data_IF_562681489252
#
_entry.id   IF_562681489252
#
_cell.length_a   1.000
_cell.length_b   1.000
_cell.length_c   1.000
_cell.angle_alpha   90.00
_cell.angle_beta   90.00
_cell.angle_gamma   90.00
#
_symmetry.space_group_name_H-M   'P 1'
#
loop_
_entity.id
_entity.type
_entity.pdbx_description
1 polymer ?
#
# COMPACT_ATOMS: atom_id res chain seq x y z
N UNK A 1 11.93 6.72 3.44
CA UNK A 1 12.44 5.39 4.42
C UNK A 1 11.63 4.18 3.12
N UNK A 2 12.73 3.46 2.22
CA UNK A 2 11.85 2.96 1.65
C UNK A 2 11.55 1.27 2.52
N UNK A 3 10.71 0.43 2.22
CA UNK A 3 10.34 -0.58 3.14
C UNK A 3 9.77 -1.39 1.77
N UNK A 4 9.67 -2.82 2.23
CA UNK A 4 9.22 -4.24 1.29
C UNK A 4 9.48 -5.22 2.28
N UNK A 5 8.63 -6.19 2.11
CA UNK A 5 8.32 -7.54 1.87
C UNK A 5 9.38 -8.26 2.47
N UNK A 6 9.40 -9.23 3.57
CA UNK A 6 11.09 -9.63 3.92
C UNK A 6 11.76 -10.11 2.57
N UNK A 7 10.58 -11.56 2.13
CA UNK A 7 10.90 -12.17 0.26
C UNK A 7 11.58 -11.44 -0.50
N UNK A 8 11.45 -9.76 -0.23
CA UNK A 8 11.61 -9.39 -1.25
C UNK A 8 13.20 -8.16 -0.89
N UNK A 9 13.02 -7.78 0.08
CA UNK A 9 13.71 -7.07 0.70
C UNK A 9 15.52 -7.21 0.39
N UNK A 10 15.97 -7.82 -0.07
CA UNK A 10 17.34 -8.81 -0.64
C UNK A 10 17.18 -7.30 -2.23
N UNK A 11 16.50 -8.43 -2.85
CA UNK A 11 16.22 -7.57 -4.55
C UNK A 11 15.96 -6.11 -3.96
N UNK A 12 15.28 -5.55 -3.46
CA UNK A 12 15.11 -3.84 -3.35
C UNK A 12 16.47 -3.47 -2.55
N UNK A 13 16.96 -4.21 -1.43
CA UNK A 13 18.87 -3.41 -1.34
C UNK A 13 19.15 -3.59 -2.32
N UNK A 14 19.68 -4.89 -3.27
CA UNK A 14 20.83 -4.81 -4.39
C UNK A 14 20.02 -3.56 -5.62
N UNK A 15 19.08 -3.57 -5.58
CA UNK A 15 18.78 -2.39 -6.51
C UNK A 15 18.85 -1.18 -5.97
N UNK A 16 18.66 -0.81 -5.10
CA UNK A 16 18.91 0.72 -4.37
C UNK A 16 20.12 0.66 -4.48
N UNK A 17 21.25 -0.45 -4.41
CA UNK A 17 22.76 0.35 -4.19
C UNK A 17 23.33 0.47 -5.63
N UNK A 18 22.64 -0.23 -6.69
CA UNK A 18 22.85 0.31 -8.15
C UNK A 18 22.40 1.65 -8.57
N UNK A 19 21.31 1.96 -8.43
CA UNK A 19 20.47 2.87 -9.16
C UNK A 19 19.94 4.09 -8.46
N UNK A 20 19.95 3.66 -7.27
CA UNK A 20 19.11 4.89 -5.81
C UNK A 20 20.10 6.04 -6.05
N UNK A 21 19.91 7.28 -5.87
CA UNK A 21 20.42 8.26 -5.95
C UNK A 21 20.97 8.22 -3.91
N UNK A 22 21.73 9.32 -3.68
CA UNK A 22 22.62 9.13 -2.08
C UNK A 22 21.60 9.31 -1.14
N UNK A 23 20.19 10.33 -1.23
CA UNK A 23 19.03 10.64 -0.39
C UNK A 23 18.34 9.35 0.00
N UNK A 24 18.28 8.52 -0.51
CA UNK A 24 17.64 6.73 -0.51
C UNK A 24 18.81 6.00 0.87
N UNK A 25 17.39 5.72 1.88
CA UNK A 25 18.20 4.88 2.88
C UNK A 25 18.14 3.82 2.47
N UNK A 26 18.80 3.09 3.15
CA UNK A 26 18.58 1.56 3.30
C UNK A 26 17.04 0.96 3.72
N UNK A 27 16.69 0.44 2.99
CA UNK A 27 14.89 -0.46 2.75
C UNK A 27 15.18 -1.29 4.31
N UNK A 28 13.74 -0.96 4.96
CA UNK A 28 13.68 -2.07 5.85
C UNK A 28 12.10 -3.06 5.87
N UNK A 29 12.32 -4.16 6.37
CA UNK A 29 11.49 -4.73 6.28
C UNK A 29 9.74 -4.47 6.65
N UNK A 30 9.09 -4.53 5.77
CA UNK A 30 7.72 -4.21 6.17
C UNK A 30 6.90 -5.67 5.95
N UNK A 31 6.02 -6.59 6.67
CA UNK A 31 5.14 -7.72 6.34
C UNK A 31 3.82 -6.88 6.89
N UNK A 32 2.99 -6.87 5.98
CA UNK A 32 1.47 -6.09 6.58
C UNK A 32 0.81 -7.20 7.05
N UNK A 33 1.02 -8.29 6.98
CA UNK A 33 0.54 -9.68 7.59
C UNK A 33 0.83 -9.32 9.26
N UNK A 34 2.46 -8.81 9.46
CA UNK A 34 2.70 -8.82 10.90
C UNK A 34 2.21 -6.96 11.24
N UNK A 35 2.44 -6.85 13.05
CA UNK A 35 1.70 -5.46 13.34
C UNK A 35 2.63 -4.75 13.71
N UNK A 36 4.04 -5.09 12.99
CA UNK A 36 5.49 -4.67 13.13
C UNK A 36 5.82 -3.73 12.22
N UNK A 37 5.61 -2.24 12.62
CA UNK A 37 5.90 -1.26 11.79
C UNK A 37 7.33 -0.52 12.02
N UNK A 38 7.96 0.01 11.41
CA UNK A 38 9.49 0.55 11.60
C UNK A 38 9.53 1.79 12.10
N UNK A 39 10.05 1.99 13.72
CA UNK A 39 9.43 3.00 14.24
C UNK A 39 10.36 4.18 13.72
N UNK A 40 9.60 5.15 12.89
CA UNK A 40 9.92 6.22 12.46
C UNK A 40 8.54 6.54 11.82
N UNK A 41 8.41 7.68 12.25
CA UNK A 41 7.93 9.07 12.17
C UNK A 41 8.50 9.51 10.93
N UNK A 42 7.33 9.99 9.65
CA UNK A 42 8.10 10.41 8.52
C UNK A 42 6.47 11.66 8.38
N UNK A 43 7.13 12.12 7.70
CA UNK A 43 6.02 13.23 7.34
C UNK A 43 5.22 12.81 6.16
N UNK A 44 5.55 11.81 5.36
CA UNK A 44 4.84 11.11 4.43
C UNK A 44 5.08 9.78 4.21
N UNK A 45 3.86 9.45 4.03
CA UNK A 45 3.66 7.98 3.24
C UNK A 45 3.24 7.98 2.52
N UNK A 46 4.11 7.22 1.54
CA UNK A 46 3.36 6.32 -0.01
C UNK A 46 3.50 4.95 -0.16
N UNK A 47 2.34 4.63 -0.73
CA UNK A 47 2.19 3.39 -1.43
C UNK A 47 1.46 3.44 -2.54
N UNK A 48 1.71 2.67 -3.71
CA UNK A 48 1.55 2.92 -5.05
C UNK A 48 1.24 1.32 -4.97
N UNK A 49 0.28 0.83 -5.66
CA UNK A 49 -0.43 0.10 -6.62
C UNK A 49 -0.77 -1.02 -4.71
N UNK A 50 0.23 -1.35 -3.77
CA UNK A 50 -0.41 -2.00 -3.04
C UNK A 50 -1.69 -2.70 -2.50
N UNK A 51 -2.58 -1.33 -2.27
CA UNK A 51 -3.61 -1.59 -1.55
C UNK A 51 -4.77 -2.21 -2.55
N UNK A 52 -4.76 -2.09 -3.52
CA UNK A 52 -5.35 -3.02 -4.11
C UNK A 52 -5.05 -4.73 -5.03
N UNK A 53 -3.55 -4.82 -4.71
CA UNK A 53 -2.65 -6.27 -4.87
C UNK A 53 -2.94 -7.01 -3.87
N UNK A 54 -3.23 -6.19 -2.28
CA UNK A 54 -3.35 -7.28 -1.29
C UNK A 54 -4.48 -7.66 -0.83
N UNK A 55 -5.26 -8.64 0.03
CA UNK A 55 -6.44 -8.36 0.14
C UNK A 55 -7.04 -7.51 1.49
N UNK A 56 -8.28 -6.95 1.28
CA UNK A 56 -8.73 -6.36 2.19
C UNK A 56 -8.25 -6.36 3.51
N UNK A 57 -8.22 -6.97 4.33
CA UNK A 57 -7.86 -7.06 5.87
C UNK A 57 -6.18 -6.59 6.07
N UNK A 58 -5.36 -6.89 5.23
CA UNK A 58 -4.13 -6.63 4.76
C UNK A 58 -4.00 -4.77 4.29
N UNK A 59 -5.24 -4.51 3.47
CA UNK A 59 -5.56 -2.91 3.06
C UNK A 59 -5.44 -2.02 4.16
N UNK A 60 -6.10 -2.53 4.99
CA UNK A 60 -6.84 -2.24 6.68
C UNK A 60 -5.77 -1.86 7.34
N UNK A 61 -4.83 -2.65 7.48
CA UNK A 61 -3.44 -2.49 8.09
C UNK A 61 -2.76 -1.64 7.13
N UNK A 62 -2.70 -1.41 6.13
CA UNK A 62 -1.78 -0.50 5.42
C UNK A 62 -2.05 0.64 5.95
N UNK A 63 -3.50 0.96 5.70
CA UNK A 63 -4.25 2.31 5.85
C UNK A 63 -3.93 2.71 7.21
N UNK A 64 -3.92 1.78 8.74
CA UNK A 64 -3.56 2.17 9.84
C UNK A 64 -2.29 2.55 10.25
N UNK A 65 -1.80 1.41 10.01
CA UNK A 65 -0.06 1.94 10.05
C UNK A 65 0.78 2.57 9.28
N UNK A 66 0.16 3.36 8.31
CA UNK A 66 0.72 4.35 7.39
C UNK A 66 -0.15 5.53 7.95
N UNK A 67 -0.60 5.16 8.37
CA UNK A 67 -1.49 6.73 9.18
C UNK A 67 -0.87 6.66 10.25
N UNK A 68 -0.85 5.83 11.04
CA UNK A 68 0.13 6.14 12.25
C UNK A 68 1.65 6.12 12.32
N UNK A 69 2.12 5.95 11.39
CA UNK A 69 3.72 6.06 10.83
C UNK A 69 3.90 7.91 10.41
N UNK A 70 3.01 8.38 9.75
CA UNK A 70 2.82 9.86 9.29
C UNK A 70 2.33 10.63 9.92
N UNK A 71 1.97 10.13 11.56
CA UNK A 71 1.29 11.04 12.22
C UNK A 71 0.55 11.71 12.40
N UNK A 72 -0.22 13.09 13.27
CA UNK A 72 -1.68 13.66 13.15
C UNK A 72 -1.36 15.11 11.73
N UNK A 73 0.18 15.42 11.29
CA UNK A 73 -0.16 16.22 10.60
C UNK A 73 0.79 15.59 9.42
N UNK A 74 0.93 14.17 9.03
CA UNK A 74 1.48 13.79 7.92
C UNK A 74 0.84 13.54 6.83
N UNK A 75 1.05 13.35 5.89
CA UNK A 75 0.32 12.64 4.90
C UNK A 75 0.10 11.07 4.64
N UNK A 76 -0.42 10.22 4.36
CA UNK A 76 -0.81 8.76 3.76
C UNK A 76 -1.37 9.28 2.25
N UNK A 77 -0.63 8.63 1.40
CA UNK A 77 -0.88 8.82 -0.02
C UNK A 77 -0.67 7.60 -0.71
N UNK A 78 -1.93 7.27 -0.83
CA UNK A 78 -2.28 5.57 -1.83
C UNK A 78 -2.19 6.15 -3.35
N UNK A 79 -1.75 5.26 -4.34
CA UNK A 79 -1.45 5.67 -5.66
C UNK A 79 -1.86 4.48 -6.24
N UNK A 80 -3.28 4.16 -7.15
CA UNK A 80 -3.58 3.25 -8.02
C UNK A 80 -4.69 3.57 -9.18
N UNK A 81 -4.65 2.16 -9.41
CA UNK A 81 -6.66 1.90 -10.14
C UNK A 81 -7.49 2.69 -9.00
N UNK A 82 -8.56 3.38 -9.27
CA UNK A 82 -9.50 3.61 -8.60
C UNK A 82 -10.82 3.80 -9.56
N UNK A 83 -12.33 3.46 -8.55
CA UNK A 83 -13.26 3.22 -9.61
C UNK A 83 -13.99 4.73 -9.16
N UNK A 84 -14.34 5.40 -10.38
CA UNK A 84 -15.00 6.72 -9.74
C UNK A 84 -16.76 6.43 -10.04
N UNK A 85 -17.36 6.30 -9.33
CA UNK A 85 -18.81 5.95 -9.20
C UNK A 85 -19.65 4.85 -9.49
N UNK A 86 -18.34 4.32 -9.27
CA UNK A 86 -18.79 2.52 -8.99
C UNK A 86 -17.96 1.95 -10.70
N UNK A 87 -17.82 3.09 -11.24
CA UNK A 87 -17.38 2.56 -12.98
C UNK A 87 -16.05 2.88 -12.83
N UNK A 88 -15.29 1.58 -13.46
CA UNK A 88 -13.70 1.57 -14.20
C UNK A 88 -13.45 2.91 -15.51
N UNK A 89 -12.25 3.71 -14.61
CA UNK A 89 -11.91 4.73 -15.46
C UNK A 89 -11.42 4.05 -16.80
N UNK A 90 -10.39 2.37 -17.32
CA UNK A 90 -10.12 2.25 -18.25
C UNK A 90 -10.64 0.95 -17.92
N UNK A 91 -10.85 0.38 -19.80
CA UNK A 91 -10.44 -1.59 -19.75
C UNK A 91 -10.02 -2.17 -19.02
N UNK A 92 -8.36 -1.71 -19.14
CA UNK A 92 -7.30 -2.46 -18.49
C UNK A 92 -7.56 -2.04 -17.18
N UNK A 93 -8.25 -1.17 -16.21
CA UNK A 93 -8.70 -1.36 -14.73
C UNK A 93 -9.53 -2.29 -14.56
N UNK A 94 -10.37 -2.32 -15.21
CA UNK A 94 -11.58 -3.57 -15.29
C UNK A 94 -10.47 -5.25 -15.78
N UNK A 95 -9.75 -5.38 -16.51
CA UNK A 95 -9.19 -6.65 -16.47
C UNK A 95 -8.01 -6.79 -15.73
N UNK A 96 -7.41 -5.41 -14.96
CA UNK A 96 -6.45 -5.83 -13.78
C UNK A 96 -7.26 -6.11 -12.28
N UNK A 97 -8.78 -5.62 -12.31
CA UNK A 97 -9.82 -6.02 -11.07
C UNK A 97 -9.93 -7.70 -11.42
N UNK A 98 -10.28 -8.22 -12.24
CA UNK A 98 -10.78 -9.38 -12.65
C UNK A 98 -9.19 -10.22 -12.42
N UNK A 99 -8.48 -10.20 -12.87
CA UNK A 99 -6.77 -10.40 -12.72
C UNK A 99 -6.16 -10.80 -11.50
N UNK A 100 -6.57 -9.80 -10.18
CA UNK A 100 -6.74 -9.77 -9.13
C UNK A 100 -7.43 -11.02 -7.79
N UNK A 101 -8.82 -10.72 -8.71
CA UNK A 101 -9.54 -10.85 -7.87
C UNK A 101 -10.06 -12.77 -8.07
N UNK A 102 -9.02 -13.15 -9.74
CA UNK A 102 -8.74 -14.51 -10.00
C UNK A 102 -7.69 -15.15 -8.91
N UNK A 103 -6.70 -14.59 -8.08
CA UNK A 103 -5.89 -14.87 -7.40
C UNK A 103 -6.32 -14.53 -5.97
N UNK A 104 -6.82 -14.03 -5.51
CA UNK A 104 -7.55 -13.97 -3.84
C UNK A 104 -8.82 -12.83 -4.08
N UNK A 105 -9.52 -13.56 -4.11
CA UNK A 105 -11.29 -13.06 -4.24
C UNK A 105 -11.56 -11.84 -3.66
N UNK A 106 -10.87 -11.48 -2.30
CA UNK A 106 -10.48 -10.23 -1.52
C UNK A 106 -9.65 -9.54 -1.61
N UNK A 107 -8.62 -9.62 -2.79
CA UNK A 107 -7.91 -8.61 -3.77
C UNK A 107 -8.93 -7.66 -5.07
N UNK A 108 -8.30 -6.36 -5.21
CA UNK A 108 -9.12 -5.72 -6.03
C UNK A 108 -9.20 -4.33 -6.30
N UNK A 109 -9.81 -3.59 -7.75
CA UNK A 109 -9.81 -2.26 -7.80
C UNK A 109 -11.13 -1.59 -6.44
N UNK A 110 -10.47 -0.45 -6.16
CA UNK A 110 -11.16 0.12 -4.98
C UNK A 110 -12.24 1.69 -5.18
N UNK A 111 -13.23 1.57 -4.60
CA UNK A 111 -13.91 3.03 -5.15
C UNK A 111 -13.03 4.07 -4.41
N UNK A 112 -12.89 5.44 -5.37
CA UNK A 112 -12.61 6.57 -4.72
C UNK A 112 -13.78 7.42 -3.59
N UNK A 113 -13.38 7.70 -2.78
CA UNK A 113 -14.32 8.61 -1.98
C UNK A 113 -15.23 7.74 -1.18
N UNK A 114 -14.65 6.93 0.06
CA UNK A 114 -15.26 5.98 1.17
C UNK A 114 -15.65 4.69 0.32
N UNK A 115 -15.19 4.11 1.08
CA UNK A 115 -15.48 2.73 1.85
C UNK A 115 -14.86 1.82 2.66
N UNK A 116 -13.30 2.23 2.89
CA UNK A 116 -12.64 1.02 3.64
C UNK A 116 -13.35 1.69 5.35
N UNK A 117 -13.70 2.82 5.74
CA UNK A 117 -13.98 2.71 6.83
C UNK A 117 -15.41 2.61 7.30
N UNK A 118 -16.20 1.47 7.45
CA UNK A 118 -17.07 1.30 8.65
C UNK A 118 -17.11 0.04 9.13
N UNK A 119 -16.22 0.16 10.26
CA UNK A 119 -15.77 -0.49 11.19
C UNK A 119 -14.97 -0.04 12.61
N UNK A 120 -14.45 1.41 12.72
CA UNK A 120 -13.75 1.62 13.84
C UNK A 120 -14.74 2.55 14.71
N UNK A 121 -16.04 1.94 14.86
CA UNK A 121 -16.66 2.69 16.01
C UNK A 121 -17.05 1.52 17.50
N UNK A 122 -16.46 2.32 18.17
CA UNK A 122 -15.92 1.62 19.68
C UNK A 122 -15.55 2.36 20.20
#
# INVERSE_FOLDING_TARGET
>A
QPTEHPDRLDILARNLARYAPSNVRTPLSLDLAENEWPNRSVDCVFSANVIHIVSEPLGERLIVGGAQAAGANGLLVLYGPFTYHGEFTTDSNREFDQWLKDRDEKSGVHLNGSSVLQGAKG
#
